data_IF_131107459980
#
_entry.id   IF_131107459980
#
_cell.length_a   1.000
_cell.length_b   1.000
_cell.length_c   1.000
_cell.angle_alpha   90.00
_cell.angle_beta   90.00
_cell.angle_gamma   90.00
#
_symmetry.space_group_name_H-M   'P 1'
#
loop_
_entity.id
_entity.type
_entity.pdbx_description
1 polymer ?
#
# COMPACT_ATOMS: atom_id res chain seq x y z
N UNK A 1 -6.62 -2.95 1.46
CA UNK A 1 -6.42 -4.78 2.18
C UNK A 1 -5.03 -4.73 1.58
N UNK A 2 -5.29 -6.06 0.64
CA UNK A 2 -3.62 -6.62 0.33
C UNK A 2 -2.57 -5.39 0.95
N UNK A 3 -2.19 -4.57 0.65
CA UNK A 3 -0.57 -3.98 0.73
C UNK A 3 -1.15 -3.44 2.54
N UNK A 4 -2.12 -3.13 2.56
CA UNK A 4 -2.59 -2.78 4.66
C UNK A 4 -2.09 -3.94 5.09
N UNK A 5 -2.42 -5.45 4.97
CA UNK A 5 -2.46 -6.28 5.20
C UNK A 5 -1.03 -6.75 5.21
N UNK A 6 -0.41 -7.02 4.02
CA UNK A 6 1.17 -7.27 4.45
C UNK A 6 1.81 -6.47 4.69
N UNK A 7 1.71 -4.95 5.07
CA UNK A 7 2.51 -3.79 6.14
C UNK A 7 2.04 -4.55 6.89
N UNK A 8 1.11 -4.71 7.80
CA UNK A 8 0.46 -5.05 9.19
C UNK A 8 1.19 -6.54 9.03
N UNK A 9 1.79 -7.36 8.71
CA UNK A 9 2.52 -8.63 8.42
C UNK A 9 3.76 -8.39 8.11
N UNK A 10 4.67 -7.14 8.65
CA UNK A 10 5.50 -6.63 8.17
C UNK A 10 6.25 -6.93 7.19
N UNK A 11 5.93 -6.60 5.99
CA UNK A 11 6.17 -7.25 5.16
C UNK A 11 6.92 -6.10 4.28
N UNK A 12 8.32 -6.36 3.63
CA UNK A 12 9.56 -5.10 3.34
C UNK A 12 8.48 -4.17 2.29
N UNK A 13 9.24 -3.47 2.38
CA UNK A 13 8.84 -2.21 1.24
C UNK A 13 9.16 -3.07 -0.30
N UNK A 14 10.00 -3.40 -0.08
CA UNK A 14 10.97 -4.21 -1.55
C UNK A 14 10.01 -5.37 -2.02
N UNK A 15 9.23 -6.28 -0.82
CA UNK A 15 8.05 -7.34 -1.17
C UNK A 15 7.02 -7.08 -1.62
N UNK A 16 6.30 -5.97 -0.50
CA UNK A 16 5.49 -5.12 -1.54
C UNK A 16 5.21 -4.71 -2.52
N UNK A 17 6.41 -3.86 -3.08
CA UNK A 17 6.68 -3.35 -4.51
C UNK A 17 6.85 -4.73 -5.72
N UNK A 18 7.22 -5.84 -5.21
CA UNK A 18 7.77 -6.60 -6.15
C UNK A 18 6.34 -7.87 -6.31
N UNK A 19 6.01 -8.37 -5.22
CA UNK A 19 4.55 -9.47 -4.77
C UNK A 19 3.30 -8.86 -4.95
N UNK A 20 3.11 -7.74 -4.94
CA UNK A 20 2.00 -6.91 -5.02
C UNK A 20 1.76 -5.82 -5.82
N UNK A 21 2.53 -4.85 -6.06
CA UNK A 21 2.20 -3.74 -7.00
C UNK A 21 3.05 -4.51 -8.42
N UNK A 22 4.12 -5.50 -8.76
CA UNK A 22 4.36 -6.38 -9.73
C UNK A 22 6.04 -5.58 -10.59
N UNK A 23 6.02 -4.61 -9.41
CA UNK A 23 7.83 -3.49 -9.87
C UNK A 23 8.70 -4.00 -9.02
N UNK A 24 9.97 -4.09 -9.88
CA UNK A 24 11.07 -4.55 -9.27
C UNK A 24 11.72 -3.46 -8.34
N UNK A 25 12.24 -3.67 -7.26
CA UNK A 25 12.67 -2.55 -6.46
C UNK A 25 14.21 -2.57 -6.78
N UNK A 26 14.71 -3.51 -7.06
CA UNK A 26 15.89 -3.60 -7.62
C UNK A 26 16.74 -2.85 -8.43
N UNK A 27 15.29 -3.11 -9.78
CA UNK A 27 15.81 -2.35 -10.95
C UNK A 27 15.06 -0.91 -11.26
N UNK A 28 13.99 -0.70 -10.43
CA UNK A 28 13.32 0.71 -10.31
C UNK A 28 12.96 1.20 -8.63
N UNK A 29 13.88 1.09 -8.23
CA UNK A 29 13.83 1.55 -6.85
C UNK A 29 13.53 2.39 -6.21
N UNK A 30 13.17 4.15 -6.76
CA UNK A 30 12.83 5.37 -6.70
C UNK A 30 11.21 5.53 -7.29
N UNK A 31 10.97 4.40 -8.27
CA UNK A 31 9.75 3.87 -8.52
C UNK A 31 8.67 3.28 -7.66
N UNK A 32 9.35 2.17 -7.68
CA UNK A 32 8.82 1.23 -6.27
C UNK A 32 8.49 1.52 -4.99
N UNK A 33 9.12 3.17 -4.52
CA UNK A 33 9.22 3.80 -3.52
C UNK A 33 7.65 4.66 -3.83
N UNK A 34 7.85 5.31 -4.43
CA UNK A 34 7.04 6.74 -4.56
C UNK A 34 5.36 5.97 -5.19
N UNK A 35 5.52 4.82 -6.03
CA UNK A 35 3.76 4.00 -5.57
C UNK A 35 3.33 3.40 -4.54
N UNK A 36 4.47 2.69 -4.21
CA UNK A 36 3.97 1.74 -2.67
C UNK A 36 3.09 3.20 -1.92
N UNK A 37 4.56 3.70 -1.81
CA UNK A 37 3.81 5.59 -0.63
C UNK A 37 2.78 5.74 -0.98
N UNK A 38 2.70 5.89 -2.23
CA UNK A 38 0.80 6.37 -3.07
C UNK A 38 -0.04 5.50 -2.55
N UNK A 39 -0.05 4.63 -2.59
CA UNK A 39 -1.04 3.58 -2.51
C UNK A 39 -1.37 2.97 -0.99
N UNK A 40 -0.32 3.36 0.26
CA UNK A 40 -0.50 3.04 1.31
C UNK A 40 -1.34 4.42 1.82
N UNK A 41 -0.60 5.36 1.26
CA UNK A 41 -1.32 6.97 1.72
C UNK A 41 -3.05 6.43 1.15
N UNK A 42 -3.46 6.04 0.17
CA UNK A 42 -4.90 5.85 -0.44
C UNK A 42 -5.51 5.17 0.46
N UNK A 43 -4.48 3.74 0.70
CA UNK A 43 -5.38 3.06 1.59
C UNK A 43 -5.59 3.31 2.88
N UNK A 44 -4.95 3.95 3.43
CA UNK A 44 -4.99 4.30 4.89
C UNK A 44 -5.93 5.09 4.68
N UNK A 45 -6.44 6.37 3.97
CA UNK A 45 -7.21 7.21 3.97
C UNK A 45 -8.55 6.42 3.89
N UNK A 46 -8.79 5.42 3.37
CA UNK A 46 -9.70 4.21 2.81
C UNK A 46 -9.90 3.86 3.76
N UNK A 47 -9.58 3.49 4.46
CA UNK A 47 -9.55 2.61 5.70
C UNK A 47 -10.10 4.21 7.47
N UNK A 48 -9.46 4.81 7.10
CA UNK A 48 -9.77 5.93 8.45
C UNK A 48 -10.70 6.75 8.25
N UNK A 49 -11.35 7.13 6.66
CA UNK A 49 -11.72 8.25 6.28
C UNK A 49 -13.16 7.88 5.76
N UNK A 50 -12.99 7.39 4.46
CA UNK A 50 -13.49 6.97 3.72
C UNK A 50 -14.40 6.06 4.11
N UNK A 51 -14.35 4.90 5.28
CA UNK A 51 -15.24 4.08 5.58
C UNK A 51 -15.96 4.23 6.68
N UNK A 52 -16.00 5.78 7.20
CA UNK A 52 -16.86 5.93 8.11
C UNK A 52 -18.29 6.55 7.17
N UNK A 53 -18.28 7.05 6.30
CA UNK A 53 -19.07 8.26 5.43
C UNK A 53 -20.09 6.65 5.01
N UNK A 54 -19.16 5.34 4.36
CA UNK A 54 -19.87 4.77 4.18
C UNK A 54 -20.92 3.76 5.15
N UNK A 55 -20.89 3.57 5.82
CA UNK A 55 -21.98 3.06 6.89
C UNK A 55 -22.78 3.85 8.37
N UNK A 56 -22.17 5.20 8.25
CA UNK A 56 -22.96 6.45 8.98
C UNK A 56 -24.19 6.23 8.86
N UNK A 57 -25.07 5.33 8.94
CA UNK A 57 -26.78 5.21 8.72
C UNK A 57 -27.05 4.72 10.40
#
# INVERSE_FOLDING_TARGET
MRLLDASADDASEQEMAHLILGIDPACETERARKVLRSHLDRANWMVTTGYKDLFAS
#
